data_IF_821017725946
#
_entry.id   IF_821017725946
#
_cell.length_a   1.000
_cell.length_b   1.000
_cell.length_c   1.000
_cell.angle_alpha   90.00
_cell.angle_beta   90.00
_cell.angle_gamma   90.00
#
_symmetry.space_group_name_H-M   'P 1'
#
loop_
_entity.id
_entity.type
_entity.pdbx_description
1 polymer ?
#
# COMPACT_ATOMS: atom_id res chain seq x y z
N UNK A 1 -15.02 4.55 -9.75
CA UNK A 1 -14.11 3.17 -9.57
C UNK A 1 -13.82 3.21 -11.47
N UNK A 2 -13.95 3.45 -12.18
CA UNK A 2 -13.28 3.39 -13.82
C UNK A 2 -12.02 4.20 -13.83
N UNK A 3 -11.68 5.33 -13.13
CA UNK A 3 -10.57 5.82 -13.18
C UNK A 3 -9.05 5.45 -13.24
N UNK A 4 -9.17 4.94 -11.75
CA UNK A 4 -7.88 3.66 -11.18
C UNK A 4 -7.66 2.87 -11.48
N UNK A 5 -8.86 1.87 -12.26
CA UNK A 5 -8.54 0.96 -13.41
C UNK A 5 -7.63 1.23 -14.58
N UNK A 6 -8.26 2.10 -14.90
CA UNK A 6 -7.44 2.65 -16.10
C UNK A 6 -6.07 3.17 -16.23
N UNK A 7 -5.65 3.69 -15.12
CA UNK A 7 -4.66 3.89 -14.76
C UNK A 7 -3.49 3.00 -14.42
N UNK A 8 -4.21 1.77 -13.55
CA UNK A 8 -3.46 0.32 -13.40
C UNK A 8 -3.38 0.12 -14.87
N UNK A 9 -4.09 0.03 -15.77
CA UNK A 9 -4.00 -1.04 -16.84
C UNK A 9 -2.70 0.05 -17.67
N UNK A 10 -2.91 1.26 -17.68
CA UNK A 10 -1.70 1.78 -18.70
C UNK A 10 -0.68 1.12 -17.79
N UNK A 11 0.10 1.65 -16.57
CA UNK A 11 1.07 0.98 -15.69
C UNK A 11 1.51 -0.06 -15.77
N UNK A 12 0.78 -0.93 -15.55
CA UNK A 12 1.08 -2.26 -15.18
C UNK A 12 2.10 -3.20 -16.51
N UNK A 13 1.39 -2.96 -17.79
CA UNK A 13 2.54 -3.39 -18.98
C UNK A 13 3.78 -3.17 -18.94
N UNK A 14 3.99 -1.71 -18.51
CA UNK A 14 5.26 -1.20 -18.79
C UNK A 14 6.28 -1.93 -17.58
N UNK A 15 5.90 -1.77 -16.71
CA UNK A 15 6.37 -2.50 -15.67
C UNK A 15 6.69 -3.67 -15.70
N UNK A 16 5.82 -4.75 -15.97
CA UNK A 16 6.16 -6.24 -16.85
C UNK A 16 7.31 -6.20 -17.33
N UNK A 17 6.61 -6.06 -18.77
CA UNK A 17 7.62 -6.15 -19.72
C UNK A 17 8.95 -5.78 -19.35
N UNK A 18 9.49 -4.73 -18.51
CA UNK A 18 11.07 -4.30 -18.82
C UNK A 18 11.68 -5.46 -17.28
N UNK A 19 11.00 -5.73 -16.36
CA UNK A 19 11.20 -6.96 -15.38
C UNK A 19 11.53 -8.28 -16.05
N UNK A 20 10.31 -8.34 -16.85
CA UNK A 20 10.92 -9.40 -17.59
C UNK A 20 11.93 -9.74 -18.68
N UNK A 21 12.25 -8.57 -19.24
CA UNK A 21 13.19 -8.70 -19.90
C UNK A 21 14.43 -8.65 -19.10
N UNK A 22 14.51 -7.89 -17.95
CA UNK A 22 15.91 -7.69 -17.34
C UNK A 22 16.19 -8.94 -16.61
N UNK A 23 14.67 -10.16 -15.72
CA UNK A 23 14.80 -11.06 -15.43
C UNK A 23 15.61 -12.26 -15.84
N UNK A 24 15.39 -12.41 -17.19
CA UNK A 24 15.21 -13.53 -18.67
C UNK A 24 16.46 -13.60 -19.59
N UNK A 25 16.97 -12.11 -19.67
CA UNK A 25 18.55 -11.33 -20.38
C UNK A 25 19.28 -12.65 -20.29
N UNK A 26 20.18 -12.90 -19.32
CA UNK A 26 21.00 -14.20 -18.98
C UNK A 26 20.76 -15.07 -18.72
N UNK A 27 19.13 -15.72 -19.43
CA UNK A 27 19.11 -17.15 -19.11
C UNK A 27 19.11 -17.89 -20.55
N UNK A 28 19.67 -18.94 -20.37
CA UNK A 28 20.07 -19.64 -21.49
C UNK A 28 18.59 -20.47 -21.92
N UNK A 29 18.28 -20.06 -23.22
CA UNK A 29 16.80 -20.42 -23.90
C UNK A 29 15.98 -21.66 -23.19
N UNK A 30 17.07 -22.72 -22.88
CA UNK A 30 16.60 -23.82 -22.71
C UNK A 30 15.65 -24.24 -20.91
N UNK A 31 16.38 -23.04 -20.25
CA UNK A 31 15.99 -22.69 -19.01
C UNK A 31 15.14 -21.64 -18.72
N UNK A 32 14.41 -20.68 -20.14
CA UNK A 32 13.76 -20.01 -19.61
C UNK A 32 12.05 -20.29 -19.13
N UNK A 33 11.62 -21.22 -19.67
CA UNK A 33 10.33 -22.02 -19.11
C UNK A 33 10.61 -22.15 -17.59
N UNK A 34 11.75 -22.57 -17.01
CA UNK A 34 11.81 -23.30 -15.52
C UNK A 34 11.79 -21.46 -14.65
N UNK A 35 12.90 -20.65 -15.40
CA UNK A 35 12.71 -19.43 -14.79
C UNK A 35 11.49 -18.37 -15.02
N UNK A 36 11.25 -18.31 -15.65
CA UNK A 36 9.41 -17.33 -16.20
C UNK A 36 8.23 -18.08 -15.66
N UNK A 37 8.30 -19.55 -14.69
CA UNK A 37 7.20 -20.43 -13.56
C UNK A 37 7.60 -19.72 -12.15
N UNK A 38 9.44 -19.84 -12.05
CA UNK A 38 9.61 -19.42 -10.86
C UNK A 38 9.60 -17.93 -10.43
N UNK A 39 9.64 -16.79 -11.39
CA UNK A 39 9.38 -15.32 -11.61
C UNK A 39 7.72 -15.05 -11.24
N UNK A 40 7.25 -16.05 -12.00
CA UNK A 40 5.33 -15.79 -11.69
C UNK A 40 4.80 -16.31 -10.12
N UNK A 41 5.31 -17.17 -9.76
CA UNK A 41 5.54 -17.85 -8.49
C UNK A 41 5.94 -16.87 -7.65
N UNK A 42 7.54 -16.18 -7.61
CA UNK A 42 7.63 -15.34 -6.61
C UNK A 42 6.86 -14.02 -6.43
N UNK A 43 6.42 -13.76 -7.77
CA UNK A 43 5.78 -12.71 -7.84
C UNK A 43 4.37 -12.39 -7.13
N UNK A 44 3.92 -13.44 -7.35
CA UNK A 44 2.43 -13.97 -7.16
C UNK A 44 2.40 -14.02 -5.25
N UNK A 45 3.00 -14.77 -4.97
CA UNK A 45 3.46 -14.90 -3.45
C UNK A 45 4.02 -13.52 -2.79
N UNK A 46 5.17 -13.07 -3.44
CA UNK A 46 5.57 -11.77 -2.97
C UNK A 46 4.37 -10.65 -2.54
N UNK A 47 3.79 -10.66 -3.47
CA UNK A 47 2.19 -9.86 -3.78
C UNK A 47 1.62 -10.14 -2.78
N UNK A 48 1.28 -11.67 -2.81
CA UNK A 48 0.10 -12.14 -1.27
C UNK A 48 1.04 -11.96 -0.18
N UNK A 49 1.87 -11.71 0.19
CA UNK A 49 3.03 -11.97 1.42
C UNK A 49 2.93 -9.95 1.86
N UNK A 50 3.04 -9.62 0.88
CA UNK A 50 3.05 -7.97 1.11
C UNK A 50 2.20 -7.24 1.33
N UNK A 51 0.73 -7.54 0.59
CA UNK A 51 -0.62 -6.95 0.90
C UNK A 51 -0.81 -7.63 2.33
N UNK A 52 -0.78 -8.99 2.18
CA UNK A 52 -0.63 -9.70 4.16
C UNK A 52 0.01 -8.65 4.97
N UNK A 53 1.15 -8.26 5.14
CA UNK A 53 2.18 -7.61 5.90
C UNK A 53 1.27 -6.18 6.39
N UNK A 54 1.10 -5.78 5.41
CA UNK A 54 0.58 -4.48 4.66
C UNK A 54 -0.75 -4.34 5.54
N UNK A 55 -1.63 -5.11 5.23
CA UNK A 55 -2.92 -5.51 5.93
C UNK A 55 -3.02 -5.51 7.68
N UNK A 56 -2.07 -6.24 7.80
CA UNK A 56 -1.16 -6.15 9.51
C UNK A 56 -0.95 -5.19 9.82
N UNK A 57 0.06 -4.49 9.53
CA UNK A 57 0.68 -3.40 9.90
C UNK A 57 -0.33 -1.68 10.22
N UNK A 58 -1.47 -1.89 8.70
CA UNK A 58 -2.25 -1.08 8.79
C UNK A 58 -3.43 -1.39 10.38
N UNK A 59 -3.74 -2.36 10.37
CA UNK A 59 -4.65 -3.06 11.80
C UNK A 59 -3.64 -2.33 13.11
N UNK A 60 -2.90 -2.84 13.10
CA UNK A 60 -1.91 -2.82 14.43
C UNK A 60 -1.46 -0.94 14.63
N UNK A 61 -1.49 -0.21 13.24
CA UNK A 61 -0.64 0.71 13.23
C UNK A 61 -2.50 2.12 13.39
N UNK A 62 -3.08 1.66 13.32
CA UNK A 62 -4.93 2.03 13.22
C UNK A 62 -4.88 2.48 14.75
N UNK A 63 -5.07 1.43 15.20
CA UNK A 63 -5.07 0.87 17.09
C UNK A 63 -4.51 1.20 17.73
N UNK A 64 -3.02 1.67 17.11
CA UNK A 64 -2.33 2.44 18.36
C UNK A 64 -2.59 4.29 17.83
N UNK A 65 -3.01 4.84 16.94
CA UNK A 65 -3.73 5.83 16.59
C UNK A 65 -5.01 5.84 17.00
N UNK A 66 -5.40 5.89 17.40
CA UNK A 66 -6.92 5.42 17.50
C UNK A 66 -6.66 5.89 19.52
N UNK A 67 -6.24 5.10 19.88
CA UNK A 67 -5.60 5.08 21.10
C UNK A 67 -4.97 6.26 21.73
N UNK A 68 -4.27 6.68 20.78
CA UNK A 68 -3.13 8.19 21.21
C UNK A 68 -4.45 9.03 21.16
N UNK A 69 -5.38 9.14 19.54
CA UNK A 69 -6.47 10.34 19.58
C UNK A 69 -7.62 10.10 20.61
N UNK A 70 -8.25 9.63 21.06
CA UNK A 70 -8.99 9.26 22.09
C UNK A 70 -8.45 9.78 23.29
N UNK A 71 -7.30 9.61 23.49
CA UNK A 71 -6.22 9.97 24.77
C UNK A 71 -6.74 11.87 24.82
N UNK A 72 -6.64 12.56 23.66
CA UNK A 72 -6.98 13.65 23.36
C UNK A 72 -8.79 14.19 23.22
N UNK A 73 -8.92 13.21 22.99
CA UNK A 73 -10.99 13.72 22.85
C UNK A 73 -11.65 13.38 23.78
N UNK A 74 -11.26 14.34 25.21
CA UNK A 74 -12.11 14.08 25.87
C UNK A 74 -12.93 15.00 26.38
N UNK A 75 -14.28 14.61 27.48
CA UNK A 75 -15.15 15.91 27.13
C UNK A 75 -15.02 16.82 27.78
N UNK A 76 -13.51 16.70 29.06
CA UNK A 76 -12.96 18.12 29.50
C UNK A 76 -12.45 19.06 28.90
N UNK A 77 -12.39 18.59 27.53
CA UNK A 77 -11.50 19.69 26.49
C UNK A 77 -13.07 20.33 26.06
N UNK A 78 -13.18 21.82 26.48
CA UNK A 78 -14.11 22.42 25.91
C UNK A 78 -14.08 22.69 24.22
N UNK A 79 -13.18 22.61 23.53
CA UNK A 79 -13.62 21.80 21.99
C UNK A 79 -14.11 20.74 21.70
N UNK A 80 -13.91 19.65 22.29
CA UNK A 80 -14.28 18.41 22.25
C UNK A 80 -15.89 18.42 22.90
N UNK A 81 -16.36 19.18 23.61
CA UNK A 81 -17.58 19.37 24.13
C UNK A 81 -18.75 20.08 23.32
N UNK A 82 -17.96 21.08 22.73
CA UNK A 82 -18.52 22.25 22.07
C UNK A 82 -19.10 21.34 20.87
N UNK A 83 -18.15 20.50 20.22
CA UNK A 83 -18.03 20.29 18.79
C UNK A 83 -19.44 18.50 19.55
N UNK A 84 -18.97 17.72 20.58
CA UNK A 84 -20.23 17.08 20.54
C UNK A 84 -21.74 17.83 21.02
N UNK A 85 -21.71 19.07 21.70
CA UNK A 85 -22.92 19.26 21.79
C UNK A 85 -23.84 19.92 20.20
N UNK A 86 -22.75 20.23 18.91
CA UNK A 86 -23.12 20.54 17.81
C UNK A 86 -23.98 19.29 17.13
N UNK A 87 -22.97 17.99 17.32
CA UNK A 87 -23.42 16.57 16.46
C UNK A 87 -24.48 16.33 17.27
N UNK A 88 -24.60 16.57 19.18
CA UNK A 88 -25.83 16.07 19.36
C UNK A 88 -27.38 16.87 18.83
N UNK A 89 -27.10 18.67 18.70
CA UNK A 89 -28.51 19.08 17.65
C UNK A 89 -28.69 18.41 16.65
N UNK A 90 -27.51 17.95 15.80
CA UNK A 90 -28.07 17.87 14.43
C UNK A 90 -28.63 16.69 14.29
N UNK A 91 -27.81 15.77 15.25
CA UNK A 91 -28.29 13.98 15.41
C UNK A 91 -29.77 13.76 16.17
N UNK A 92 -30.25 14.72 17.11
CA UNK A 92 -31.33 14.44 18.02
C UNK A 92 -30.87 13.88 19.65
N UNK A 93 -29.75 13.20 19.85
CA UNK A 93 -29.26 12.79 20.47
C UNK A 93 -27.26 12.38 20.61
N UNK A 94 -27.50 12.60 21.84
CA UNK A 94 -26.03 12.65 22.42
C UNK A 94 -25.22 11.09 21.84
N UNK A 95 -25.99 10.05 22.18
CA UNK A 95 -25.04 8.45 21.44
C UNK A 95 -24.76 8.48 20.71
N UNK A 96 -26.14 9.19 19.24
CA UNK A 96 -25.31 9.06 17.79
C UNK A 96 -24.21 10.24 17.99
N UNK A 97 -24.79 11.53 18.60
CA UNK A 97 -22.94 12.35 18.43
C UNK A 97 -22.21 11.41 18.85
N UNK A 98 -21.58 10.86 19.77
CA UNK A 98 -20.74 9.99 20.34
C UNK A 98 -20.22 9.17 19.71
N UNK A 99 -21.02 8.25 18.86
CA UNK A 99 -20.45 7.08 17.65
C UNK A 99 -20.10 7.88 16.57
N UNK A 100 -20.92 8.71 16.25
CA UNK A 100 -20.32 9.91 15.05
C UNK A 100 -19.02 10.53 15.05
N UNK A 101 -18.20 10.76 16.98
CA UNK A 101 -17.17 11.36 16.88
C UNK A 101 -16.17 9.88 17.01
N UNK A 102 -16.28 9.15 17.65
CA UNK A 102 -15.66 7.58 17.44
C UNK A 102 -15.48 7.42 15.84
N UNK A 103 -16.16 7.45 15.21
CA UNK A 103 -15.98 7.22 13.74
C UNK A 103 -15.35 8.25 12.68
N UNK A 104 -15.60 9.73 13.37
CA UNK A 104 -14.48 10.21 12.86
C UNK A 104 -12.86 9.79 13.82
N UNK A 105 -13.00 9.88 14.74
CA UNK A 105 -11.97 9.27 15.14
C UNK A 105 -11.21 8.50 14.60
N UNK A 106 -11.52 7.29 14.31
CA UNK A 106 -11.28 6.12 13.75
C UNK A 106 -10.55 6.24 12.29
N UNK A 107 -11.33 6.87 11.59
CA UNK A 107 -11.20 7.36 10.33
C UNK A 107 -9.28 8.67 10.09
N UNK A 108 -9.21 8.72 11.79
CA UNK A 108 -7.97 9.98 11.59
C UNK A 108 -6.81 8.93 11.78
N UNK A 109 -7.27 7.88 12.47
CA UNK A 109 -6.27 7.03 12.95
C UNK A 109 -5.90 6.27 11.37
N UNK A 110 -6.93 6.07 11.37
CA UNK A 110 -6.35 5.03 9.96
C UNK A 110 -5.71 5.50 8.73
N UNK A 111 -6.32 7.26 8.37
CA UNK A 111 -5.87 8.10 7.68
C UNK A 111 -3.95 8.06 7.91
N UNK A 112 -3.78 8.30 9.60
CA UNK A 112 -2.20 8.03 9.96
C UNK A 112 -1.56 7.27 9.79
N UNK A 113 -2.08 5.89 9.79
CA UNK A 113 -1.80 4.14 9.86
C UNK A 113 -1.34 4.00 8.15
N UNK A 114 -2.54 4.70 7.35
CA UNK A 114 -1.89 4.63 5.86
C UNK A 114 -1.01 5.47 5.94
N UNK A 115 -0.19 7.13 6.05
CA UNK A 115 0.95 7.23 6.17
C UNK A 115 1.98 6.44 6.48
N UNK A 116 2.05 5.94 7.25
CA UNK A 116 3.14 4.77 7.58
C UNK A 116 2.97 3.46 6.79
N UNK A 117 2.22 3.38 5.96
CA UNK A 117 2.08 1.83 5.32
C UNK A 117 2.84 2.66 3.87
N UNK A 118 2.31 3.92 3.31
CA UNK A 118 3.40 4.57 2.51
C UNK A 118 4.15 4.66 2.47
N UNK A 119 5.17 5.04 3.84
CA UNK A 119 6.31 4.68 4.40
C UNK A 119 6.99 3.70 3.98
N UNK A 120 6.51 2.71 4.39
CA UNK A 120 7.00 1.23 4.32
C UNK A 120 6.85 0.68 2.88
N UNK A 121 6.05 0.93 2.03
CA UNK A 121 5.62 0.76 0.75
C UNK A 121 7.04 1.48 0.19
N UNK A 122 7.25 3.12 0.09
CA UNK A 122 8.70 2.90 0.14
C UNK A 122 9.84 2.88 0.29
N UNK A 123 9.86 2.34 1.50
CA UNK A 123 11.40 1.79 1.77
C UNK A 123 11.14 0.43 0.63
N UNK A 124 10.38 -0.11 0.89
CA UNK A 124 10.62 -1.65 -0.02
C UNK A 124 10.79 -1.38 -1.49
N UNK A 125 10.26 -0.11 -1.74
CA UNK A 125 10.72 0.05 -3.74
C UNK A 125 12.13 0.91 -3.49
N UNK A 126 12.58 1.28 -2.61
CA UNK A 126 13.72 1.92 -2.66
C UNK A 126 14.62 0.78 -2.47
N UNK A 127 14.35 -0.06 -1.07
CA UNK A 127 15.68 -1.20 -1.96
C UNK A 127 15.08 -1.94 -3.22
N UNK A 128 14.45 -2.18 -3.30
CA UNK A 128 14.17 -3.01 -5.25
C UNK A 128 14.84 -1.95 -6.07
N UNK A 129 14.90 -0.84 -6.16
CA UNK A 129 15.67 0.24 -7.07
C UNK A 129 16.54 -0.34 -6.49
N UNK A 130 17.70 -0.44 -5.25
CA UNK A 130 19.07 -0.42 -5.50
C UNK A 130 19.12 -1.61 -5.70
N UNK A 131 18.77 -3.09 -5.49
CA UNK A 131 19.12 -4.22 -5.94
C UNK A 131 18.71 -4.09 -7.19
N UNK A 132 17.61 -3.80 -7.98
CA UNK A 132 18.20 -3.57 -9.74
C UNK A 132 19.13 -2.14 -10.05
N UNK A 133 19.63 -1.26 -9.16
CA UNK A 133 20.80 -0.74 -9.67
C UNK A 133 22.12 -2.11 -9.47
N UNK A 134 22.44 -2.12 -8.91
CA UNK A 134 23.37 -3.40 -8.40
C UNK A 134 23.56 -4.97 -9.47
N UNK A 135 22.83 -4.51 -10.45
CA UNK A 135 22.46 -5.62 -11.59
C UNK A 135 23.49 -5.26 -12.52
N UNK A 136 24.01 -6.57 -12.79
CA UNK A 136 24.58 -6.62 -14.29
C UNK A 136 24.20 -5.85 -15.18
N UNK A 137 24.98 -5.04 -16.15
CA UNK A 137 24.46 -4.25 -17.37
C UNK A 137 23.86 -5.14 -18.34
N UNK A 138 22.98 -5.08 -18.69
CA UNK A 138 22.43 -5.51 -19.77
C UNK A 138 23.24 -6.44 -21.51
N UNK A 139 23.26 -6.99 -21.59
CA UNK A 139 23.97 -7.82 -22.66
C UNK A 139 23.46 -6.64 -23.57
N UNK A 140 25.06 -6.07 -24.55
CA UNK A 140 24.61 -5.26 -25.51
C UNK A 140 23.90 -5.65 -26.90
N UNK A 141 22.71 -5.33 -27.11
CA UNK A 141 21.85 -6.14 -28.43
C UNK A 141 20.42 -6.55 -27.86
N UNK A 142 20.27 -6.29 -26.82
CA UNK A 142 18.91 -7.09 -26.18
C UNK A 142 17.62 -6.07 -26.79
N UNK A 143 17.06 -6.40 -27.86
CA UNK A 143 15.50 -5.60 -28.28
C UNK A 143 14.47 -5.81 -27.19
N UNK A 144 14.15 -4.48 -26.72
CA UNK A 144 12.75 -4.57 -26.26
C UNK A 144 12.02 -5.45 -27.12
N UNK A 145 11.66 -6.23 -26.91
CA UNK A 145 10.10 -7.10 -27.88
C UNK A 145 10.48 -8.49 -28.30
N UNK A 146 11.98 -9.01 -28.13
CA UNK A 146 12.26 -10.70 -28.29
C UNK A 146 11.77 -11.59 -27.36
N UNK A 147 11.03 -11.19 -26.12
CA UNK A 147 10.40 -11.90 -25.07
C UNK A 147 9.17 -12.22 -25.40
N UNK A 148 8.85 -13.59 -25.94
CA UNK A 148 7.86 -14.54 -26.28
C UNK A 148 6.99 -14.62 -25.02
#
# INVERSE_FOLDING_TARGET
FNHIQIIRALGQPMIMVTISLIATAYIQPQDAGSASSLFNILRNLGGAIGIALLATLLDARTKVYFDYLREAVVPSNPQVAERLAQLAERLGNDNAALGKLSEITHQQAMIMAYNDAFHFVGIGLAVSMVAVLLTRKLPEGLKAGEAH
#
